data_IF_192899895495
#
_entry.id   IF_192899895495
#
_cell.length_a   1.000
_cell.length_b   1.000
_cell.length_c   1.000
_cell.angle_alpha   90.00
_cell.angle_beta   90.00
_cell.angle_gamma   90.00
#
_symmetry.space_group_name_H-M   'P 1'
#
loop_
_entity.id
_entity.type
_entity.pdbx_description
1 polymer ?
#
# COMPACT_ATOMS: atom_id res chain seq x y z
N UNK A 1 -16.45 27.13 18.78
CA UNK A 1 -15.55 26.31 18.23
C UNK A 1 -15.54 26.42 16.86
N UNK A 2 -15.56 27.31 15.90
CA UNK A 2 -15.54 27.30 14.24
C UNK A 2 -14.89 25.61 13.94
N UNK A 3 -15.59 25.42 12.68
CA UNK A 3 -14.82 23.70 12.70
C UNK A 3 -13.89 24.57 11.32
N UNK A 4 -12.41 24.44 11.99
CA UNK A 4 -11.49 24.65 11.05
C UNK A 4 -11.88 24.12 9.01
N UNK A 5 -11.54 24.77 8.25
CA UNK A 5 -12.19 24.50 7.03
C UNK A 5 -11.44 23.26 6.25
N UNK A 6 -11.85 22.18 6.82
CA UNK A 6 -11.04 20.97 6.70
C UNK A 6 -12.16 20.21 5.39
N UNK A 7 -13.08 21.01 5.20
CA UNK A 7 -13.92 21.16 3.97
C UNK A 7 -14.37 22.22 2.91
N UNK A 8 -12.84 22.70 3.27
CA UNK A 8 -13.32 23.87 2.06
C UNK A 8 -12.27 23.64 0.75
N UNK A 9 -13.00 23.05 -0.29
CA UNK A 9 -12.42 22.70 -1.23
C UNK A 9 -10.93 23.54 -1.76
N UNK A 10 -11.12 25.03 -1.10
CA UNK A 10 -10.22 25.93 -1.81
C UNK A 10 -8.90 25.48 -0.72
N UNK A 11 -8.90 25.00 0.03
CA UNK A 11 -7.75 24.71 1.49
C UNK A 11 -7.43 23.43 1.42
N UNK A 12 -7.46 22.63 0.39
CA UNK A 12 -6.88 21.41 0.40
C UNK A 12 -5.84 20.92 0.44
N UNK A 13 -4.87 19.42 1.03
CA UNK A 13 -3.71 19.48 0.77
C UNK A 13 -2.84 19.30 -0.65
N UNK A 14 -4.05 19.42 -2.17
CA UNK A 14 -3.56 19.13 -3.15
C UNK A 14 -3.52 20.80 -3.94
N UNK A 15 -2.40 21.54 -4.01
CA UNK A 15 -2.23 22.87 -4.64
C UNK A 15 -2.71 23.02 -5.79
N UNK A 16 -3.87 22.55 -6.39
CA UNK A 16 -4.40 22.82 -7.60
C UNK A 16 -5.45 21.45 -8.25
N UNK A 17 -6.65 22.24 -8.38
CA UNK A 17 -7.72 21.38 -9.15
C UNK A 17 -7.54 20.80 -10.30
N UNK A 18 -7.08 19.71 -10.51
CA UNK A 18 -6.79 19.74 -11.85
C UNK A 18 -7.95 19.47 -13.08
N UNK A 19 -8.21 20.39 -13.76
CA UNK A 19 -8.88 20.94 -14.78
C UNK A 19 -8.55 19.90 -16.04
N UNK A 20 -9.57 19.02 -16.31
CA UNK A 20 -10.21 18.13 -17.51
C UNK A 20 -10.80 19.44 -18.46
N UNK A 21 -10.37 20.03 -19.31
CA UNK A 21 -10.93 20.54 -20.61
C UNK A 21 -12.25 19.84 -21.03
N UNK A 22 -12.48 18.82 -20.97
CA UNK A 22 -13.62 18.27 -22.32
C UNK A 22 -15.02 18.46 -21.69
N UNK A 23 -15.19 18.40 -19.67
CA UNK A 23 -16.17 18.03 -19.27
C UNK A 23 -16.72 18.86 -18.09
N UNK A 24 -16.51 20.10 -18.29
CA UNK A 24 -16.98 20.70 -17.25
C UNK A 24 -16.47 20.64 -15.51
N UNK A 25 -16.61 21.67 -15.08
CA UNK A 25 -15.62 21.55 -13.59
C UNK A 25 -16.41 20.41 -12.59
N UNK A 26 -15.28 19.23 -12.72
CA UNK A 26 -15.68 19.00 -11.22
C UNK A 26 -14.28 18.66 -10.47
N UNK A 27 -13.76 19.38 -9.39
CA UNK A 27 -12.21 19.20 -8.59
C UNK A 27 -12.38 17.80 -8.28
N UNK A 28 -11.97 16.60 -8.46
CA UNK A 28 -11.89 15.03 -7.79
C UNK A 28 -11.79 15.70 -6.59
N UNK A 29 -11.94 16.03 -5.66
CA UNK A 29 -11.40 15.32 -3.70
C UNK A 29 -11.46 14.35 -3.03
N UNK A 30 -10.56 14.29 -2.30
CA UNK A 30 -10.48 13.62 -1.19
C UNK A 30 -10.98 14.31 -0.27
N UNK A 31 -11.50 14.17 0.72
CA UNK A 31 -11.84 15.16 2.44
C UNK A 31 -10.44 14.55 3.30
N UNK A 32 -10.25 15.21 4.35
CA UNK A 32 -9.25 15.40 5.23
C UNK A 32 -10.34 14.38 6.16
N UNK A 33 -11.74 14.68 6.63
CA UNK A 33 -12.07 13.59 7.32
C UNK A 33 -12.79 12.14 6.85
N UNK A 34 -12.03 12.01 5.49
CA UNK A 34 -11.82 11.17 5.10
C UNK A 34 -10.65 10.01 5.30
N UNK A 35 -9.92 10.86 5.13
CA UNK A 35 -8.33 10.29 5.19
C UNK A 35 -7.13 10.02 5.98
N UNK A 36 -7.99 11.23 7.03
CA UNK A 36 -6.87 11.20 8.87
C UNK A 36 -7.42 9.48 9.17
N UNK A 37 -9.05 9.45 9.54
CA UNK A 37 -9.31 8.36 9.98
C UNK A 37 -8.75 6.69 9.26
N UNK A 38 -8.36 7.31 8.02
CA UNK A 38 -8.32 5.99 6.92
C UNK A 38 -6.65 5.60 7.62
N UNK A 39 -5.69 6.73 7.29
CA UNK A 39 -4.75 6.95 7.60
C UNK A 39 -4.61 6.56 9.43
N UNK A 40 -4.64 6.65 10.17
CA UNK A 40 -4.82 6.53 11.57
C UNK A 40 -5.11 4.91 11.48
N UNK A 41 -6.14 4.59 11.05
CA UNK A 41 -6.81 3.04 11.03
C UNK A 41 -5.85 2.08 10.16
N UNK A 42 -4.81 2.74 9.03
CA UNK A 42 -4.11 1.34 8.46
C UNK A 42 -2.86 1.28 8.12
N UNK A 43 -2.14 2.89 8.84
CA UNK A 43 -0.68 3.30 8.27
C UNK A 43 0.05 2.26 8.85
N UNK A 44 -0.43 1.91 10.14
CA UNK A 44 0.35 1.03 11.01
C UNK A 44 0.46 -0.98 10.27
N UNK A 45 -0.01 -0.97 9.62
CA UNK A 45 0.47 -2.20 9.38
C UNK A 45 0.87 -1.97 8.50
N UNK A 46 0.48 -1.45 7.48
CA UNK A 46 1.00 -1.30 5.85
C UNK A 46 2.63 -1.07 6.07
N UNK A 47 3.02 -0.04 7.40
CA UNK A 47 4.40 0.43 7.57
C UNK A 47 5.09 -0.84 8.50
N UNK A 48 4.72 -1.76 9.39
CA UNK A 48 4.92 -2.86 9.44
C UNK A 48 5.87 -3.55 8.67
N UNK A 49 4.43 -3.95 7.51
CA UNK A 49 4.39 -4.82 6.71
C UNK A 49 5.49 -4.25 5.38
N UNK A 50 6.14 -3.62 5.42
CA UNK A 50 7.20 -2.91 4.45
C UNK A 50 8.14 -2.86 5.14
N UNK A 51 8.69 -2.57 6.46
CA UNK A 51 9.77 -3.54 7.16
C UNK A 51 9.83 -4.42 7.13
N UNK A 52 9.18 -5.67 7.68
CA UNK A 52 9.04 -7.39 7.46
C UNK A 52 9.13 -7.38 6.03
N UNK A 53 9.12 -6.83 4.80
CA UNK A 53 9.33 -7.07 3.21
C UNK A 53 10.57 -6.65 2.96
N UNK A 54 10.77 -5.27 3.50
CA UNK A 54 12.71 -5.55 3.60
C UNK A 54 13.46 -6.29 4.12
N UNK A 55 12.67 -7.47 5.51
CA UNK A 55 13.71 -8.03 6.00
C UNK A 55 13.68 -9.46 5.20
N UNK A 56 12.72 -9.67 4.72
CA UNK A 56 12.30 -11.36 3.55
C UNK A 56 13.38 -11.10 2.38
N UNK A 57 13.57 -9.40 2.08
CA UNK A 57 14.83 -9.41 0.55
C UNK A 57 15.89 -9.64 1.53
N UNK A 58 16.85 -9.00 2.55
CA UNK A 58 17.74 -9.31 3.26
C UNK A 58 18.08 -10.94 3.04
N UNK A 59 16.87 -11.37 3.82
CA UNK A 59 16.91 -12.82 3.97
C UNK A 59 17.32 -13.93 3.15
N UNK A 60 16.43 -12.85 1.90
CA UNK A 60 16.95 -13.78 0.44
C UNK A 60 17.93 -13.25 -0.09
N UNK A 61 18.46 -12.29 -0.02
CA UNK A 61 19.88 -12.33 -0.48
C UNK A 61 21.27 -12.36 0.10
N UNK A 62 21.02 -12.92 1.13
CA UNK A 62 21.99 -13.36 2.39
C UNK A 62 22.64 -14.71 0.95
N UNK A 63 24.18 -14.86 1.64
CA UNK A 63 24.86 -15.75 1.37
C UNK A 63 24.25 -17.16 2.27
N UNK A 64 23.61 -17.18 2.91
CA UNK A 64 23.51 -18.33 4.15
C UNK A 64 21.97 -17.87 4.48
N UNK A 65 20.62 -18.18 3.85
CA UNK A 65 19.84 -18.51 3.77
C UNK A 65 19.29 -19.14 4.78
N UNK A 66 18.15 -18.33 5.55
CA UNK A 66 17.38 -19.13 6.62
C UNK A 66 16.14 -19.15 6.69
N UNK A 67 15.82 -20.00 5.73
CA UNK A 67 14.69 -20.68 5.20
C UNK A 67 13.38 -20.23 6.33
N UNK A 68 13.88 -21.45 7.20
CA UNK A 68 12.65 -21.11 7.88
C UNK A 68 12.44 -19.72 8.67
N UNK A 69 13.10 -18.80 8.71
CA UNK A 69 12.62 -17.49 9.09
C UNK A 69 12.10 -16.75 8.07
N UNK A 70 12.52 -17.20 7.14
CA UNK A 70 12.08 -16.32 5.32
C UNK A 70 10.47 -16.68 5.67
N UNK A 71 9.97 -18.13 5.58
CA UNK A 71 8.90 -18.76 5.64
C UNK A 71 7.85 -18.22 6.65
N UNK A 72 8.47 -17.97 7.82
CA UNK A 72 7.56 -17.10 8.98
C UNK A 72 6.69 -15.79 8.62
N UNK A 73 7.83 -15.24 7.59
CA UNK A 73 7.40 -13.45 6.97
C UNK A 73 6.12 -13.68 6.01
N UNK A 74 5.53 -14.97 5.10
CA UNK A 74 4.71 -14.90 4.23
C UNK A 74 3.76 -15.96 4.94
N UNK A 75 4.54 -16.61 5.54
CA UNK A 75 3.49 -18.16 5.68
C UNK A 75 3.55 -17.90 7.36
N UNK A 76 2.77 -17.60 8.68
CA UNK A 76 3.71 -17.88 9.90
C UNK A 76 3.20 -19.40 10.62
N UNK A 77 2.57 -20.26 9.33
CA UNK A 77 1.61 -21.68 9.79
C UNK A 77 0.62 -21.81 10.66
N UNK A 78 0.04 -22.57 10.82
CA UNK A 78 -1.71 -23.04 11.76
C UNK A 78 -1.30 -22.40 13.43
N UNK A 79 -0.18 -22.55 13.75
CA UNK A 79 0.00 -22.03 14.82
C UNK A 79 -0.24 -20.89 15.30
N UNK A 80 -0.06 -19.83 14.52
CA UNK A 80 -0.20 -18.19 14.54
C UNK A 80 -1.59 -17.91 14.42
N UNK A 81 -2.59 -17.08 15.41
CA UNK A 81 -4.27 -17.11 14.74
C UNK A 81 -4.04 -15.89 14.23
N UNK A 82 -3.06 -15.04 13.67
CA UNK A 82 -3.52 -13.88 12.74
C UNK A 82 -1.82 -14.22 11.38
N UNK A 83 -2.85 -14.23 10.29
CA UNK A 83 -1.69 -14.23 9.19
C UNK A 83 -0.02 -12.93 9.64
N UNK A 84 0.61 -13.46 8.23
CA UNK A 84 1.79 -12.80 9.08
C UNK A 84 1.63 -11.12 7.98
N UNK A 85 2.07 -10.04 8.49
CA UNK A 85 1.66 -8.22 8.53
C UNK A 85 1.78 -8.39 6.84
N UNK A 86 2.73 -8.91 6.05
CA UNK A 86 3.36 -8.90 4.45
C UNK A 86 1.60 -9.50 3.94
N UNK A 87 1.37 -10.27 4.57
CA UNK A 87 0.06 -11.26 4.16
C UNK A 87 -1.41 -9.72 4.63
N UNK A 88 -1.29 -9.94 5.49
CA UNK A 88 -2.06 -8.92 6.32
C UNK A 88 -2.42 -8.06 5.50
N UNK A 89 -1.22 -7.05 5.59
CA UNK A 89 -1.19 -5.94 4.38
C UNK A 89 -1.96 -5.72 3.17
N UNK A 90 -1.72 -6.46 2.18
CA UNK A 90 -3.16 -6.61 1.13
C UNK A 90 -4.08 -6.37 1.45
N UNK A 91 -4.98 -6.92 2.13
CA UNK A 91 -6.44 -6.30 2.75
C UNK A 91 -6.18 -4.45 2.97
N UNK A 92 -5.22 -4.42 3.78
CA UNK A 92 -5.33 -3.08 4.75
C UNK A 92 -4.95 -2.32 3.29
N UNK A 93 -4.39 -2.43 2.53
CA UNK A 93 -3.96 -1.80 1.20
C UNK A 93 -4.76 -1.43 0.34
N UNK A 94 -5.53 -2.31 0.03
CA UNK A 94 -6.90 -2.14 -0.70
C UNK A 94 -8.17 -1.00 0.14
N UNK A 95 -8.26 -1.35 1.13
CA UNK A 95 -8.62 -0.68 2.07
C UNK A 95 -9.09 1.11 2.37
N UNK A 96 -7.32 0.88 2.36
CA UNK A 96 -6.32 2.50 2.58
C UNK A 96 -6.84 2.71 1.20
N UNK A 97 -5.93 2.60 0.31
CA UNK A 97 -6.19 3.30 -1.20
C UNK A 97 -8.10 3.83 -1.85
N UNK A 98 -8.60 1.99 -1.31
CA UNK A 98 -10.10 3.42 -1.17
C UNK A 98 -10.02 4.50 -0.75
N UNK A 99 -10.10 4.55 0.54
CA UNK A 99 -10.68 5.68 1.52
C UNK A 99 -9.66 7.22 1.29
N UNK A 100 -8.22 6.52 0.77
CA UNK A 100 -7.61 7.53 0.25
C UNK A 100 -7.45 8.36 -0.84
N UNK A 101 -8.29 7.39 -2.01
CA UNK A 101 -8.36 7.35 -3.42
C UNK A 101 -9.68 8.13 -4.05
N UNK A 102 -10.67 7.32 -3.30
CA UNK A 102 -12.29 7.99 -3.57
C UNK A 102 -12.59 8.62 -3.33
N UNK A 103 -13.37 9.75 -4.75
CA UNK A 103 -13.32 10.99 -4.26
C UNK A 103 -14.93 11.03 -4.12
N UNK A 104 -15.25 11.43 -2.92
CA UNK A 104 -17.28 11.85 -3.01
C UNK A 104 -18.12 12.52 -4.20
N UNK A 105 -17.17 12.85 -4.47
CA UNK A 105 -17.79 13.85 -5.81
C UNK A 105 -17.51 13.52 -7.08
N UNK A 106 -17.13 12.50 -7.49
CA UNK A 106 -16.95 11.55 -8.50
C UNK A 106 -17.35 10.19 -8.81
N UNK A 107 -18.44 9.81 -9.22
CA UNK A 107 -19.04 8.55 -9.22
C UNK A 107 -18.60 7.79 -10.30
N UNK A 108 -17.59 7.87 -10.99
CA UNK A 108 -16.51 7.08 -11.85
C UNK A 108 -15.63 6.21 -11.24
N UNK A 109 -15.07 5.02 -11.44
CA UNK A 109 -13.75 4.15 -11.12
C UNK A 109 -12.54 5.45 -11.18
N UNK A 110 -12.51 6.07 -9.80
CA UNK A 110 -10.54 6.94 -9.84
C UNK A 110 -9.61 5.67 -10.26
N UNK A 111 -9.16 6.72 -11.37
CA UNK A 111 -8.08 6.10 -12.05
C UNK A 111 -6.72 5.29 -11.69
N UNK A 112 -6.36 6.57 -10.44
CA UNK A 112 -5.59 5.68 -9.45
C UNK A 112 -5.65 4.82 -8.59
N UNK A 113 -6.97 4.81 -7.67
CA UNK A 113 -7.66 3.81 -7.50
C UNK A 113 -7.69 2.23 -7.99
N UNK A 114 -8.27 2.04 -8.74
CA UNK A 114 -7.88 1.15 -10.19
C UNK A 114 -6.56 0.39 -10.47
N UNK A 115 -5.70 1.75 -10.06
CA UNK A 115 -4.13 0.85 -10.63
C UNK A 115 -3.65 0.67 -9.27
N UNK A 116 -3.64 1.32 -8.17
CA UNK A 116 -3.36 0.82 -6.92
C UNK A 116 -3.73 -0.47 -6.58
N UNK A 117 -4.97 -1.02 -6.55
CA UNK A 117 -5.64 -2.26 -6.73
C UNK A 117 -4.81 -2.97 -7.26
N UNK A 118 -5.04 -3.01 -8.81
CA UNK A 118 -4.04 -3.79 -9.45
C UNK A 118 -2.97 -4.55 -8.94
N UNK A 119 -1.78 -2.72 -8.24
CA UNK A 119 -0.64 -3.27 -7.98
C UNK A 119 -0.57 -4.39 -6.18
N UNK A 120 -1.58 -3.85 -5.72
CA UNK A 120 -2.28 -4.94 -4.87
C UNK A 120 -2.41 -6.27 -4.69
N UNK A 121 -3.18 -6.42 -6.18
CA UNK A 121 -3.33 -7.82 -6.45
C UNK A 121 -1.84 -8.69 -7.04
N UNK A 122 -1.02 -7.65 -7.53
CA UNK A 122 0.84 -8.06 -7.97
C UNK A 122 1.03 -8.47 -6.78
N UNK A 123 0.96 -8.21 -5.74
CA UNK A 123 2.10 -7.86 -4.55
C UNK A 123 1.05 -9.64 -4.11
N UNK A 124 0.22 -9.57 -4.00
CA UNK A 124 -0.62 -10.39 -3.25
C UNK A 124 -0.40 -11.68 -4.47
N UNK A 125 -0.18 -12.08 -5.95
CA UNK A 125 0.33 -13.45 -6.42
C UNK A 125 1.83 -12.96 -6.15
N UNK A 126 2.45 -12.27 -5.19
CA UNK A 126 4.02 -12.17 -5.46
C UNK A 126 4.46 -13.10 -4.07
N UNK A 127 3.38 -12.76 -3.30
CA UNK A 127 3.64 -13.00 -1.70
C UNK A 127 3.13 -14.56 -1.95
N UNK A 128 1.87 -15.22 -2.44
CA UNK A 128 1.82 -15.98 -2.65
C UNK A 128 2.79 -17.34 -3.17
N UNK A 129 3.39 -16.87 -4.18
CA UNK A 129 4.31 -17.20 -5.09
C UNK A 129 5.84 -17.63 -4.38
N UNK A 130 5.77 -16.57 -3.99
CA UNK A 130 7.25 -16.45 -2.28
C UNK A 130 6.78 -17.47 -1.71
N UNK A 131 6.02 -17.98 -1.03
CA UNK A 131 5.85 -18.88 0.09
C UNK A 131 5.81 -19.96 -0.54
N UNK A 132 5.43 -19.73 -1.80
CA UNK A 132 5.98 -21.68 -2.44
C UNK A 132 7.68 -21.89 -2.85
N UNK A 133 8.09 -20.93 -3.28
CA UNK A 133 9.23 -20.77 -3.73
C UNK A 133 10.53 -20.77 -2.51
N UNK A 134 9.83 -20.27 -1.14
CA UNK A 134 10.78 -20.44 -0.21
C UNK A 134 10.68 -21.67 0.60
N UNK A 135 9.37 -22.26 0.58
CA UNK A 135 8.96 -24.05 0.87
C UNK A 135 9.76 -24.65 -0.26
N UNK A 136 10.14 -24.41 -1.19
CA UNK A 136 11.16 -25.25 -1.97
C UNK A 136 12.61 -25.09 -2.15
N UNK A 137 12.59 -24.01 -1.82
CA UNK A 137 13.92 -23.36 -1.06
C UNK A 137 14.73 -22.88 -2.19
N UNK A 138 14.08 -22.26 -3.14
CA UNK A 138 14.52 -21.66 -4.50
C UNK A 138 14.61 -20.46 -4.24
N UNK A 139 15.79 -20.49 -4.42
CA UNK A 139 16.99 -18.78 -4.08
C UNK A 139 16.50 -18.17 -5.37
N UNK A 140 16.45 -18.68 -6.58
CA UNK A 140 16.66 -17.76 -7.59
C UNK A 140 15.38 -17.29 -7.66
N UNK A 141 14.11 -18.15 -8.27
CA UNK A 141 12.70 -18.16 -7.74
C UNK A 141 12.20 -16.94 -6.78
N UNK A 142 12.91 -17.46 -5.71
CA UNK A 142 12.18 -16.07 -4.72
C UNK A 142 12.40 -14.91 -4.54
N UNK A 143 14.07 -14.93 -4.73
CA UNK A 143 14.40 -13.14 -5.60
C UNK A 143 13.92 -12.80 -6.21
N UNK A 144 13.53 -13.46 -7.40
CA UNK A 144 12.72 -13.00 -8.99
C UNK A 144 11.43 -12.46 -8.08
N UNK A 145 10.55 -13.32 -7.52
CA UNK A 145 9.77 -13.03 -7.20
C UNK A 145 9.10 -12.01 -6.10
N UNK A 146 10.67 -11.56 -5.07
CA UNK A 146 10.49 -11.01 -3.99
C UNK A 146 10.84 -8.79 -4.42
N UNK A 147 12.01 -9.42 -6.16
CA UNK A 147 11.67 -8.32 -6.99
C UNK A 147 10.65 -7.67 -7.81
N UNK A 148 10.15 -8.46 -8.11
CA UNK A 148 8.59 -8.29 -8.37
C UNK A 148 7.53 -7.74 -8.11
N UNK A 149 7.79 -7.95 -6.52
CA UNK A 149 6.49 -7.95 -5.53
C UNK A 149 7.11 -6.65 -4.97
N UNK A 150 8.47 -6.39 -4.89
CA UNK A 150 9.20 -4.62 -4.25
C UNK A 150 8.66 -3.48 -5.51
N UNK A 151 8.89 -4.03 -6.36
CA UNK A 151 8.33 -2.93 -7.96
C UNK A 151 6.72 -3.01 -7.61
N UNK A 152 5.98 -3.81 -7.38
CA UNK A 152 4.34 -3.44 -7.25
C UNK A 152 4.46 -2.78 -5.86
N UNK A 153 5.06 -3.25 -4.79
CA UNK A 153 4.85 -2.28 -3.64
C UNK A 153 5.23 -0.93 -3.89
N UNK A 154 6.12 -0.65 -4.42
CA UNK A 154 6.92 0.86 -4.59
C UNK A 154 5.59 1.62 -5.34
N UNK A 155 5.50 0.80 -6.64
CA UNK A 155 4.09 1.79 -7.68
C UNK A 155 3.14 1.78 -6.82
N UNK A 156 2.31 1.11 -5.91
CA UNK A 156 1.03 1.56 -4.87
C UNK A 156 1.37 2.36 -4.40
N UNK A 157 3.05 2.46 -3.01
CA UNK A 157 3.19 3.16 -2.33
C UNK A 157 3.56 4.82 -2.81
N UNK A 158 3.69 4.98 -4.39
CA UNK A 158 4.25 6.08 -5.03
C UNK A 158 2.35 6.60 -5.23
N UNK A 159 1.73 6.26 -5.17
CA UNK A 159 -0.05 6.57 -5.70
C UNK A 159 -0.22 6.79 -4.41
N UNK A 160 -0.09 6.01 -3.65
CA UNK A 160 -1.06 6.59 -1.97
C UNK A 160 -0.47 7.59 -1.50
N UNK A 161 1.35 7.67 -1.46
CA UNK A 161 2.54 8.77 -0.91
C UNK A 161 1.65 10.40 -1.55
N UNK A 162 1.15 9.94 -2.72
CA UNK A 162 0.48 11.40 -3.15
C UNK A 162 -0.81 11.73 -2.51
N UNK A 163 -1.28 10.86 -1.97
CA UNK A 163 -2.94 11.35 -1.47
C UNK A 163 -2.12 11.32 -0.05
N UNK A 164 -1.37 11.58 0.66
CA UNK A 164 -0.50 11.64 2.10
C UNK A 164 -0.39 12.96 1.76
N UNK A 165 -0.64 14.08 2.59
CA UNK A 165 -0.29 15.70 2.93
C UNK A 165 0.27 15.51 4.30
N UNK A 166 0.93 16.69 4.60
CA UNK A 166 1.37 16.79 6.29
C UNK A 166 0.01 17.01 7.14
N UNK A 167 -1.08 16.95 6.57
CA UNK A 167 -2.25 17.18 7.55
C UNK A 167 -2.86 15.66 7.61
N UNK A 168 -2.45 15.23 7.07
CA UNK A 168 -2.93 13.70 7.24
C UNK A 168 -2.12 12.82 7.74
N UNK A 169 -0.75 12.41 7.37
CA UNK A 169 0.18 11.90 8.12
C UNK A 169 1.59 11.97 7.24
N UNK A 170 2.53 11.26 7.92
CA UNK A 170 3.84 10.98 7.10
C UNK A 170 4.15 10.01 5.63
N UNK A 171 4.52 10.08 4.47
CA UNK A 171 4.57 9.48 3.45
C UNK A 171 5.46 7.96 4.24
N UNK A 172 5.07 7.07 3.51
CA UNK A 172 5.41 5.41 3.79
C UNK A 172 6.79 5.73 3.16
N UNK A 173 7.63 4.85 3.58
CA UNK A 173 9.05 4.57 3.26
C UNK A 173 8.85 3.90 1.83
N UNK A 174 9.72 3.71 0.81
CA UNK A 174 10.05 3.06 -0.26
C UNK A 174 10.88 1.61 0.13
N UNK A 175 10.48 0.53 -0.09
CA UNK A 175 11.73 -0.57 -0.20
C UNK A 175 12.65 -0.53 -1.37
N UNK A 176 13.76 -0.67 -0.76
CA UNK A 176 14.82 -1.07 -1.03
C UNK A 176 15.91 -2.43 -0.87
#
# INVERSE_FOLDING_TARGET
MEAFPADDPTYNAWGSCTTSQSTGNSCVYVSLKQRIPAYGKYSFSIEQSIVEYKALGRILKSSNINWNEAAKLVDPGYEQKMPAPIVDALLKMALFATQMLTSPNYSGPAKELLVARYYVNECAFATTELAKAIEDQNKEKSLGLWNFGMDSWNSYLSIVNRAISPKVGDKFEMIS
#
